data_IF_755548136183
#
_entry.id   IF_755548136183
#
_cell.length_a   1.000
_cell.length_b   1.000
_cell.length_c   1.000
_cell.angle_alpha   90.00
_cell.angle_beta   90.00
_cell.angle_gamma   90.00
#
_symmetry.space_group_name_H-M   'P 1'
#
loop_
_entity.id
_entity.type
_entity.pdbx_description
1 polymer ?
#
# COMPACT_ATOMS: atom_id res chain seq x y z
N UNK A 1 17.90 -3.78 -29.45
CA UNK A 1 16.27 -4.47 -28.78
C UNK A 1 15.75 -3.02 -28.42
N UNK A 2 14.02 -3.32 -28.56
CA UNK A 2 13.63 -1.65 -28.48
C UNK A 2 13.38 -2.32 -26.60
N UNK A 3 13.59 -3.07 -25.97
CA UNK A 3 14.32 -3.66 -24.78
C UNK A 3 15.58 -3.13 -23.95
N UNK A 4 16.27 -2.58 -25.00
CA UNK A 4 17.92 -2.30 -24.55
C UNK A 4 17.43 -0.63 -23.88
N UNK A 5 16.52 -0.07 -24.16
CA UNK A 5 16.33 1.62 -24.48
C UNK A 5 16.39 1.87 -22.29
N UNK A 6 17.24 2.63 -21.78
CA UNK A 6 16.98 2.98 -20.54
C UNK A 6 15.43 2.94 -19.74
N UNK A 7 14.64 3.14 -20.60
CA UNK A 7 13.25 3.61 -20.17
C UNK A 7 12.36 2.18 -19.83
N UNK A 8 13.38 0.71 -20.23
CA UNK A 8 12.68 -0.78 -19.94
C UNK A 8 14.18 -1.44 -19.01
N UNK A 9 14.62 -0.49 -18.35
CA UNK A 9 15.75 -1.43 -17.28
C UNK A 9 14.76 -1.55 -16.15
N UNK A 10 13.52 -1.56 -15.91
CA UNK A 10 12.48 -1.97 -14.86
C UNK A 10 12.23 -3.31 -15.54
N UNK A 11 12.48 -4.01 -16.82
CA UNK A 11 11.95 -5.40 -17.13
C UNK A 11 12.91 -6.55 -17.56
N UNK A 12 14.25 -5.59 -16.81
CA UNK A 12 15.55 -6.36 -16.35
C UNK A 12 15.09 -8.04 -16.18
N UNK A 13 15.43 -8.90 -17.06
CA UNK A 13 15.20 -10.40 -16.70
C UNK A 13 15.67 -11.01 -15.88
N UNK A 14 16.94 -10.52 -15.64
CA UNK A 14 17.95 -11.24 -14.66
C UNK A 14 17.76 -10.77 -12.91
N UNK A 15 16.56 -9.64 -13.01
CA UNK A 15 16.56 -9.50 -11.21
C UNK A 15 15.50 -10.70 -10.85
N UNK A 16 15.38 -11.79 -10.27
CA UNK A 16 14.52 -12.22 -9.44
C UNK A 16 13.76 -11.62 -8.68
N UNK A 17 12.49 -11.37 -8.44
CA UNK A 17 12.02 -11.07 -7.02
C UNK A 17 11.64 -11.71 -6.36
N UNK A 18 12.72 -11.79 -5.41
CA UNK A 18 12.94 -12.11 -3.83
C UNK A 18 11.82 -12.41 -3.44
N UNK A 19 11.07 -13.67 -2.83
CA UNK A 19 10.07 -13.95 -2.12
C UNK A 19 10.47 -13.08 -0.83
N UNK A 20 11.14 -12.44 -0.08
CA UNK A 20 11.64 -11.70 1.20
C UNK A 20 11.32 -10.13 0.86
N UNK A 21 11.75 -9.86 -0.36
CA UNK A 21 10.89 -8.48 -1.10
C UNK A 21 9.92 -8.28 -1.14
N UNK A 22 9.30 -8.87 -1.75
CA UNK A 22 7.70 -9.00 -2.36
C UNK A 22 6.88 -8.46 -0.21
N UNK A 23 7.36 -9.70 0.30
CA UNK A 23 6.39 -10.14 1.61
C UNK A 23 7.33 -8.69 2.59
N UNK A 24 8.12 -8.24 2.29
CA UNK A 24 8.68 -6.60 2.90
C UNK A 24 7.39 -5.66 2.18
N UNK A 25 7.42 -5.43 0.77
CA UNK A 25 6.42 -4.34 0.11
C UNK A 25 4.92 -4.95 0.59
N UNK A 26 4.54 -6.00 0.57
CA UNK A 26 2.79 -6.51 1.20
C UNK A 26 3.07 -6.23 2.43
N UNK A 27 3.96 -5.91 3.23
CA UNK A 27 3.68 -5.80 4.76
C UNK A 27 3.58 -4.17 5.06
N UNK A 28 4.30 -2.91 4.09
CA UNK A 28 4.19 -1.67 3.70
C UNK A 28 2.76 -1.41 3.86
N UNK A 29 2.48 -1.77 2.56
CA UNK A 29 0.56 -1.84 1.99
C UNK A 29 -0.09 -2.06 3.03
N UNK A 30 0.32 -2.91 3.87
CA UNK A 30 -0.91 -3.43 4.99
C UNK A 30 -0.86 -2.46 5.88
N UNK A 31 -0.12 -1.09 6.26
CA UNK A 31 0.21 -0.36 6.83
C UNK A 31 -0.79 1.08 6.22
N UNK A 32 -0.90 1.20 5.26
CA UNK A 32 -1.72 2.72 5.10
C UNK A 32 -3.49 2.13 4.53
N UNK A 33 -3.76 1.75 5.56
CA UNK A 33 -5.38 1.34 5.49
C UNK A 33 -6.25 1.89 6.60
N UNK A 34 -5.25 2.79 7.57
CA UNK A 34 -6.18 4.03 7.89
C UNK A 34 -5.70 5.24 7.30
N UNK A 35 -7.29 5.45 6.21
CA UNK A 35 -7.22 6.55 5.67
C UNK A 35 -9.28 6.61 6.00
N UNK A 36 -9.13 8.01 6.96
CA UNK A 36 -10.87 8.50 7.27
C UNK A 36 -10.46 9.69 8.07
N UNK A 37 -11.55 10.16 8.04
CA UNK A 37 -11.44 11.81 8.91
C UNK A 37 -11.63 11.12 10.17
N UNK A 38 -11.02 11.82 11.36
CA UNK A 38 -10.47 11.16 12.81
C UNK A 38 -11.91 11.77 13.70
N UNK A 39 -12.96 10.59 13.20
CA UNK A 39 -14.24 10.97 13.55
C UNK A 39 -14.48 9.85 14.71
N UNK A 40 -13.72 9.21 14.77
CA UNK A 40 -13.73 8.15 15.82
C UNK A 40 -13.22 8.29 17.32
N UNK A 41 -14.10 8.52 18.55
CA UNK A 41 -13.26 8.77 20.12
C UNK A 41 -12.33 7.81 20.15
N UNK A 42 -11.08 8.69 19.97
CA UNK A 42 -9.81 7.61 21.11
C UNK A 42 -9.40 7.97 22.45
N UNK A 43 -10.84 6.50 22.77
CA UNK A 43 -10.81 6.69 24.45
C UNK A 43 -9.49 7.05 25.38
N UNK A 44 -8.69 5.38 24.87
CA UNK A 44 -6.71 5.42 25.80
C UNK A 44 -6.18 6.91 25.40
N UNK A 45 -6.27 7.51 23.78
CA UNK A 45 -5.78 8.69 24.16
C UNK A 45 -6.49 9.63 24.99
N UNK A 46 -7.89 10.01 24.87
CA UNK A 46 -8.20 10.62 25.74
C UNK A 46 -8.18 10.46 26.91
N UNK A 47 -8.47 9.49 27.40
CA UNK A 47 -7.96 8.87 29.12
C UNK A 47 -6.48 9.76 29.42
N UNK A 48 -5.01 9.20 28.45
CA UNK A 48 -4.12 9.82 29.04
C UNK A 48 -3.77 11.52 28.61
N UNK A 49 -4.53 12.07 28.00
CA UNK A 49 -4.35 13.22 27.70
C UNK A 49 -4.90 14.14 28.70
N UNK A 50 -6.56 13.82 29.23
CA UNK A 50 -6.90 14.22 30.08
C UNK A 50 -6.38 14.17 31.76
N UNK A 51 -5.62 13.09 31.85
CA UNK A 51 -4.84 12.65 32.83
C UNK A 51 -3.43 13.43 32.69
N UNK A 52 -3.08 13.72 31.86
CA UNK A 52 -1.74 14.85 31.77
C UNK A 52 -1.85 16.30 32.08
N UNK A 53 -3.13 16.68 31.44
CA UNK A 53 -3.40 18.04 31.37
C UNK A 53 -4.36 18.49 32.87
N UNK A 54 -5.18 17.64 33.35
CA UNK A 54 -6.13 18.05 34.78
C UNK A 54 -7.42 18.49 33.87
N UNK A 55 -7.81 18.82 32.80
CA UNK A 55 -8.82 18.79 32.16
C UNK A 55 -9.12 17.89 30.98
N UNK A 56 -10.67 17.62 30.68
CA UNK A 56 -10.89 16.82 29.81
C UNK A 56 -10.42 16.73 28.32
N UNK A 57 -9.37 16.39 27.66
CA UNK A 57 -8.84 16.97 26.84
C UNK A 57 -9.02 15.29 25.43
N UNK A 58 -10.44 15.77 24.63
CA UNK A 58 -10.53 14.86 23.77
C UNK A 58 -9.68 14.66 22.75
N UNK A 59 -9.01 13.49 22.60
CA UNK A 59 -8.82 12.57 21.03
C UNK A 59 -9.27 12.24 20.33
N UNK A 60 -9.15 12.35 18.64
CA UNK A 60 -10.07 11.65 17.72
C UNK A 60 -9.23 10.85 16.88
N UNK A 61 -9.41 9.70 16.64
CA UNK A 61 -8.58 9.08 15.35
C UNK A 61 -9.74 8.76 14.25
N UNK A 62 -8.66 8.39 13.27
CA UNK A 62 -9.58 7.89 12.07
C UNK A 62 -9.94 6.41 12.40
N UNK A 63 -11.86 6.76 11.68
CA UNK A 63 -12.31 5.10 11.95
C UNK A 63 -11.34 4.27 11.32
N UNK A 64 -11.60 2.60 12.14
CA UNK A 64 -11.09 1.77 11.22
C UNK A 64 -12.06 1.29 10.40
N UNK A 65 -11.61 1.56 8.89
CA UNK A 65 -12.62 1.15 7.69
C UNK A 65 -11.62 -0.16 7.19
N UNK A 66 -12.53 -1.16 6.42
CA UNK A 66 -12.17 -2.16 5.77
C UNK A 66 -11.46 -2.03 4.39
N UNK A 67 -10.13 -1.20 4.26
CA UNK A 67 -9.58 -0.86 3.02
C UNK A 67 -8.61 -2.31 2.41
N UNK A 68 -9.54 -2.41 1.22
CA UNK A 68 -9.09 -3.60 0.18
C UNK A 68 -7.48 -2.91 -0.29
N UNK A 69 -6.89 -3.39 -0.04
CA UNK A 69 -5.25 -3.16 -1.37
C UNK A 69 -5.58 -4.40 -2.51
N UNK A 70 -6.03 -4.17 -3.56
CA UNK A 70 -5.85 -4.62 -4.64
C UNK A 70 -4.23 -4.67 -5.25
N UNK A 71 -3.58 -5.33 -5.47
CA UNK A 71 -2.43 -5.52 -6.51
C UNK A 71 -2.65 -6.63 -7.77
N UNK A 72 -1.96 -5.93 -8.92
CA UNK A 72 -2.40 -6.22 -10.21
C UNK A 72 -0.84 -7.02 -11.01
N UNK A 73 -0.84 -7.55 -10.59
CA UNK A 73 0.47 -8.43 -11.66
C UNK A 73 0.22 -8.21 -13.15
N UNK A 74 0.98 -7.74 -13.93
CA UNK A 74 0.94 -7.91 -15.37
C UNK A 74 1.80 -8.46 -15.99
N UNK A 75 1.59 -9.66 -16.81
CA UNK A 75 2.88 -9.72 -17.49
C UNK A 75 3.07 -9.11 -18.87
N UNK A 76 4.28 -8.90 -19.10
CA UNK A 76 4.22 -8.13 -20.31
C UNK A 76 5.19 -8.79 -21.52
N UNK A 77 4.81 -9.32 -22.64
CA UNK A 77 4.97 -9.97 -23.62
C UNK A 77 4.93 -11.77 -24.09
N UNK A 78 5.47 -12.22 -24.97
CA UNK A 78 5.53 -13.25 -25.11
C UNK A 78 4.04 -14.24 -25.16
N UNK A 79 4.29 -14.70 -23.92
CA UNK A 79 2.96 -15.23 -24.13
C UNK A 79 1.39 -14.43 -24.50
N UNK A 80 1.40 -13.09 -23.80
CA UNK A 80 0.54 -12.22 -23.52
C UNK A 80 0.17 -11.47 -25.10
N UNK A 81 1.13 -11.94 -26.24
CA UNK A 81 0.62 -10.88 -27.47
C UNK A 81 -0.63 -11.92 -28.66
N UNK A 82 -0.44 -12.74 -27.98
CA UNK A 82 -2.37 -13.10 -28.96
C UNK A 82 -3.04 -12.54 -28.63
N UNK A 83 -3.45 -11.97 -27.56
CA UNK A 83 -4.30 -11.04 -26.54
C UNK A 83 -4.28 -9.80 -27.03
N UNK A 84 -3.26 -9.18 -27.53
CA UNK A 84 -3.52 -7.74 -28.01
C UNK A 84 -4.24 -7.83 -29.51
N UNK A 85 -5.53 -6.62 -29.12
CA UNK A 85 -6.19 -6.52 -30.01
C UNK A 85 -5.65 -5.24 -30.98
N UNK A 86 -5.32 -5.77 -31.74
CA UNK A 86 -5.03 -4.48 -32.75
C UNK A 86 -5.74 -3.37 -33.54
N UNK A 87 -6.33 -2.08 -33.07
CA UNK A 87 -7.30 -1.28 -33.38
C UNK A 87 -6.31 -0.01 -34.59
#
# INVERSE_FOLDING_TARGET
KVWDKREFRNFDADVELGTRNIKVALKRLRRWARDGAAEELDLDGTIRATAEQGWLDVKTRPERRNAVKVILFLDVGGSMYDHIRVV
#
